data_IF_480468646272
#
_entry.id   IF_480468646272
#
_cell.length_a   1.000
_cell.length_b   1.000
_cell.length_c   1.000
_cell.angle_alpha   90.00
_cell.angle_beta   90.00
_cell.angle_gamma   90.00
#
_symmetry.space_group_name_H-M   'P 1'
#
loop_
_entity.id
_entity.type
_entity.pdbx_description
1 polymer ?
#
# COMPACT_ATOMS: atom_id res chain seq x y z
N UNK A 1 -13.01 -27.98 -21.39
CA UNK A 1 -12.35 -28.91 -21.97
C UNK A 1 -11.14 -28.29 -22.04
N UNK A 2 -10.14 -28.97 -21.64
CA UNK A 2 -8.92 -28.86 -21.01
C UNK A 2 -8.16 -28.77 -22.45
N UNK A 3 -7.77 -27.52 -22.89
CA UNK A 3 -6.44 -27.49 -23.49
C UNK A 3 -5.02 -27.69 -23.20
N UNK A 4 -4.98 -29.20 -23.28
CA UNK A 4 -3.10 -29.28 -23.22
C UNK A 4 -2.55 -28.35 -24.99
N UNK A 5 -2.12 -27.32 -24.69
CA UNK A 5 -1.35 -26.47 -25.33
C UNK A 5 -0.22 -27.00 -25.16
N UNK A 6 0.47 -27.72 -26.28
CA UNK A 6 2.24 -27.80 -26.33
C UNK A 6 2.45 -26.53 -26.17
N UNK A 7 4.12 -26.46 -26.53
CA UNK A 7 4.72 -25.14 -26.61
C UNK A 7 4.58 -24.65 -28.22
N UNK A 8 4.68 -23.28 -28.34
CA UNK A 8 4.58 -22.52 -29.61
C UNK A 8 5.90 -22.62 -29.96
N UNK A 9 6.50 -22.77 -31.01
CA UNK A 9 7.66 -22.36 -31.84
C UNK A 9 7.00 -21.29 -32.99
N UNK A 10 8.01 -19.87 -32.68
CA UNK A 10 7.45 -18.88 -33.74
C UNK A 10 9.03 -18.66 -34.10
N UNK A 11 8.84 -18.65 -36.19
CA UNK A 11 10.22 -18.15 -36.78
C UNK A 11 9.62 -17.15 -37.46
N UNK A 12 10.36 -16.17 -37.42
CA UNK A 12 9.86 -14.86 -38.00
C UNK A 12 11.54 -14.78 -39.15
N UNK A 13 10.76 -14.42 -40.12
CA UNK A 13 11.93 -14.14 -41.20
C UNK A 13 11.33 -12.74 -42.13
N UNK A 14 13.01 -11.79 -42.01
CA UNK A 14 12.87 -10.45 -42.71
C UNK A 14 13.09 -10.66 -43.83
N UNK A 15 12.83 -10.30 -45.01
CA UNK A 15 12.90 -11.03 -46.28
C UNK A 15 12.95 -9.49 -47.33
N UNK A 16 14.05 -9.55 -48.06
CA UNK A 16 13.99 -8.31 -49.11
C UNK A 16 13.28 -8.16 -50.00
N UNK A 17 12.42 -7.16 -50.66
CA UNK A 17 11.31 -7.81 -51.64
C UNK A 17 11.66 -8.60 -53.13
N UNK A 18 12.32 -8.21 -53.22
CA UNK A 18 12.97 -9.17 -54.87
C UNK A 18 13.54 -10.82 -54.32
N UNK A 19 14.04 -11.36 -53.23
CA UNK A 19 13.44 -12.72 -52.85
C UNK A 19 12.58 -13.01 -52.15
N UNK A 20 11.25 -12.32 -51.75
CA UNK A 20 10.10 -12.66 -50.76
C UNK A 20 9.35 -13.29 -51.81
N UNK A 21 9.43 -13.73 -52.61
CA UNK A 21 8.52 -14.81 -53.63
C UNK A 21 8.99 -15.85 -53.52
N UNK A 22 10.63 -16.40 -53.55
CA UNK A 22 11.05 -17.42 -53.42
C UNK A 22 11.52 -17.92 -52.24
N UNK A 23 11.24 -17.14 -51.63
CA UNK A 23 11.46 -17.19 -49.80
C UNK A 23 9.71 -18.19 -49.71
N UNK A 24 8.98 -17.15 -50.14
CA UNK A 24 7.43 -17.72 -49.89
C UNK A 24 7.35 -19.51 -50.24
N UNK A 25 7.81 -19.74 -51.17
CA UNK A 25 7.27 -20.99 -52.09
C UNK A 25 8.33 -22.16 -51.17
N UNK A 26 9.47 -21.92 -50.71
CA UNK A 26 10.22 -22.10 -49.80
C UNK A 26 9.61 -22.59 -48.81
N UNK A 27 9.24 -22.00 -48.16
CA UNK A 27 8.49 -21.48 -46.69
C UNK A 27 7.03 -22.30 -47.14
N UNK A 28 6.24 -22.49 -47.92
CA UNK A 28 5.16 -23.30 -48.40
C UNK A 28 5.50 -24.60 -48.21
N UNK A 29 6.67 -24.80 -49.12
CA UNK A 29 7.25 -26.73 -49.36
C UNK A 29 7.40 -27.21 -47.72
N UNK A 30 8.27 -26.27 -46.97
CA UNK A 30 8.49 -27.05 -45.51
C UNK A 30 7.47 -26.74 -44.65
N UNK A 31 6.61 -26.30 -44.70
CA UNK A 31 5.03 -26.00 -43.98
C UNK A 31 4.38 -27.19 -44.37
N UNK A 32 4.21 -28.30 -45.63
CA UNK A 32 3.24 -28.87 -46.16
C UNK A 32 4.49 -30.57 -46.01
N UNK A 33 5.74 -30.14 -45.47
CA UNK A 33 6.05 -31.67 -44.72
C UNK A 33 6.06 -31.36 -42.95
N UNK A 34 6.47 -30.25 -42.90
CA UNK A 34 6.66 -30.28 -41.56
C UNK A 34 5.14 -30.49 -40.90
N UNK A 35 3.56 -29.77 -41.47
CA UNK A 35 2.39 -30.83 -41.19
C UNK A 35 2.18 -32.68 -40.99
N UNK A 36 3.35 -33.33 -41.61
CA UNK A 36 3.39 -34.72 -41.44
C UNK A 36 3.70 -35.00 -40.07
N UNK A 37 4.80 -34.11 -39.64
CA UNK A 37 5.42 -34.65 -38.29
C UNK A 37 4.73 -35.22 -37.04
N UNK A 38 4.62 -36.10 -36.66
CA UNK A 38 4.23 -36.44 -35.23
C UNK A 38 4.41 -35.38 -33.86
N UNK A 39 5.29 -34.50 -34.54
CA UNK A 39 5.74 -33.54 -32.82
C UNK A 39 4.81 -32.40 -33.14
N UNK A 40 4.01 -31.75 -33.84
CA UNK A 40 3.36 -30.50 -34.40
C UNK A 40 2.00 -31.27 -34.61
N UNK A 41 1.16 -30.21 -34.04
CA UNK A 41 -0.04 -30.18 -33.61
C UNK A 41 -0.73 -29.60 -34.80
N UNK A 42 -0.32 -27.86 -35.07
CA UNK A 42 -0.49 -27.14 -36.15
C UNK A 42 0.36 -26.58 -36.38
N UNK A 43 0.53 -25.84 -38.02
CA UNK A 43 0.98 -25.07 -38.26
C UNK A 43 0.89 -24.00 -39.20
N UNK A 44 0.92 -22.52 -38.87
CA UNK A 44 0.74 -21.73 -39.26
C UNK A 44 1.75 -20.59 -39.66
N UNK A 45 1.04 -19.74 -41.31
CA UNK A 45 2.25 -19.15 -41.80
C UNK A 45 1.17 -18.02 -42.26
N UNK A 46 1.52 -16.55 -41.62
CA UNK A 46 1.50 -15.28 -41.95
C UNK A 46 2.29 -14.52 -42.32
N UNK A 47 1.74 -13.69 -43.23
CA UNK A 47 2.68 -11.93 -43.91
C UNK A 47 2.18 -10.77 -42.55
N UNK A 48 3.03 -10.03 -42.51
CA UNK A 48 2.75 -8.68 -41.52
C UNK A 48 3.24 -7.66 -42.60
N UNK A 49 3.18 -6.51 -42.11
CA UNK A 49 3.71 -5.19 -42.56
C UNK A 49 5.76 -5.57 -42.67
N UNK A 50 6.20 -4.86 -43.08
CA UNK A 50 7.24 -5.06 -43.77
C UNK A 50 7.99 -4.14 -42.51
N UNK A 51 9.43 -4.24 -42.48
CA UNK A 51 10.26 -3.27 -41.83
C UNK A 51 10.32 -2.29 -41.91
N UNK A 52 10.91 -1.00 -41.35
CA UNK A 52 11.31 0.34 -42.39
C UNK A 52 12.18 0.27 -43.29
N UNK A 53 12.94 -1.06 -43.80
CA UNK A 53 14.14 -0.90 -44.71
C UNK A 53 13.27 -1.80 -45.68
N UNK A 54 11.73 -1.97 -45.75
CA UNK A 54 10.88 -2.21 -47.01
C UNK A 54 10.97 -3.51 -46.90
N UNK A 55 11.53 -4.18 -46.31
CA UNK A 55 11.62 -5.83 -45.78
C UNK A 55 10.22 -6.24 -45.73
N UNK A 56 9.90 -7.28 -46.73
CA UNK A 56 8.66 -8.20 -46.01
C UNK A 56 9.01 -9.07 -44.89
N UNK A 57 8.19 -9.08 -43.44
CA UNK A 57 7.78 -10.26 -42.75
C UNK A 57 7.11 -10.90 -42.70
N UNK A 58 7.52 -12.01 -42.97
CA UNK A 58 6.80 -13.44 -42.58
C UNK A 58 6.93 -14.29 -41.23
N UNK A 59 5.92 -14.95 -40.73
CA UNK A 59 6.19 -15.56 -39.92
C UNK A 59 5.52 -16.76 -39.87
N UNK A 60 6.04 -18.32 -39.20
CA UNK A 60 5.43 -19.22 -39.05
C UNK A 60 5.29 -19.58 -37.76
N UNK A 61 4.45 -19.94 -37.08
CA UNK A 61 4.20 -20.61 -35.86
C UNK A 61 3.93 -21.86 -36.06
N UNK A 62 4.75 -23.09 -35.39
CA UNK A 62 4.33 -24.06 -34.95
C UNK A 62 4.12 -24.39 -33.63
N UNK A 63 2.84 -25.49 -33.35
CA UNK A 63 2.77 -25.84 -32.24
C UNK A 63 2.68 -27.32 -32.15
N UNK A 64 3.47 -27.64 -31.44
CA UNK A 64 3.92 -28.71 -30.52
C UNK A 64 3.00 -29.97 -29.51
N UNK A 65 3.19 -30.93 -29.50
CA UNK A 65 2.64 -31.86 -28.98
C UNK A 65 2.98 -31.62 -27.09
N UNK A 66 4.22 -31.23 -27.10
CA UNK A 66 5.03 -31.34 -25.71
C UNK A 66 6.45 -30.75 -25.69
N UNK A 67 6.92 -30.61 -24.66
CA UNK A 67 7.98 -29.87 -24.24
C UNK A 67 9.38 -31.15 -24.62
N UNK A 68 9.06 -32.67 -24.64
CA UNK A 68 9.76 -33.23 -24.42
C UNK A 68 10.91 -33.49 -25.98
N UNK A 69 9.28 -33.01 -27.04
CA UNK A 69 10.13 -32.93 -28.78
C UNK A 69 11.00 -31.46 -29.11
N UNK A 70 10.66 -30.56 -27.77
CA UNK A 70 11.25 -29.06 -28.63
C UNK A 70 12.41 -29.14 -29.14
N UNK A 71 13.56 -29.46 -28.57
CA UNK A 71 14.56 -29.79 -28.79
C UNK A 71 14.83 -29.99 -29.94
N UNK A 72 15.06 -31.29 -29.92
CA UNK A 72 14.50 -32.39 -31.50
C UNK A 72 14.20 -31.61 -32.71
N UNK A 73 12.92 -30.98 -32.34
CA UNK A 73 12.20 -30.16 -33.19
C UNK A 73 13.22 -28.85 -33.85
N UNK A 74 13.95 -28.26 -32.66
CA UNK A 74 13.90 -27.31 -32.93
C UNK A 74 15.54 -27.47 -34.15
N UNK A 75 16.31 -28.38 -33.68
CA UNK A 75 17.48 -28.99 -34.49
C UNK A 75 17.46 -29.76 -35.49
N UNK A 76 16.12 -30.05 -35.48
CA UNK A 76 15.70 -30.80 -37.06
C UNK A 76 14.96 -30.13 -38.31
N UNK A 77 13.77 -30.20 -38.83
CA UNK A 77 13.32 -29.30 -39.77
C UNK A 77 13.27 -27.81 -39.65
N UNK A 78 13.09 -27.06 -38.75
CA UNK A 78 12.99 -25.63 -39.11
C UNK A 78 14.27 -25.06 -38.74
N UNK A 79 15.43 -25.89 -38.42
CA UNK A 79 16.81 -25.48 -38.29
C UNK A 79 17.65 -25.50 -39.78
N UNK A 80 17.32 -26.90 -40.27
CA UNK A 80 17.16 -27.16 -41.56
C UNK A 80 16.94 -26.04 -42.84
N UNK A 81 15.69 -25.61 -42.81
CA UNK A 81 14.88 -24.61 -43.62
C UNK A 81 16.31 -23.25 -43.35
N UNK A 82 16.32 -23.00 -41.82
CA UNK A 82 16.94 -21.95 -41.77
C UNK A 82 18.51 -21.54 -42.39
N UNK A 83 19.33 -23.43 -41.78
CA UNK A 83 20.68 -23.44 -42.64
C UNK A 83 20.40 -23.14 -44.26
N UNK A 84 19.36 -23.91 -44.66
CA UNK A 84 19.37 -23.82 -46.28
C UNK A 84 19.09 -21.74 -46.70
N UNK A 85 18.87 -21.54 -46.27
CA UNK A 85 17.87 -20.27 -46.90
C UNK A 85 18.71 -19.09 -46.47
N UNK A 86 19.45 -19.20 -45.39
CA UNK A 86 21.05 -18.73 -44.91
C UNK A 86 21.94 -19.01 -45.89
N UNK A 87 22.17 -20.08 -46.29
CA UNK A 87 23.12 -20.50 -47.53
C UNK A 87 23.39 -19.66 -48.51
N UNK A 88 21.64 -20.00 -49.05
CA UNK A 88 21.45 -19.25 -50.28
C UNK A 88 21.35 -17.81 -50.46
N UNK A 89 20.84 -17.37 -49.28
CA UNK A 89 20.02 -15.20 -49.79
C UNK A 89 21.03 -14.71 -48.62
N UNK A 90 21.80 -15.36 -47.81
CA UNK A 90 22.60 -14.19 -46.73
C UNK A 90 22.26 -13.33 -46.02
N UNK A 91 22.98 -11.94 -46.75
CA UNK A 91 22.16 -10.87 -46.12
C UNK A 91 20.90 -10.40 -46.54
N UNK A 92 20.51 -11.04 -47.50
CA UNK A 92 19.50 -10.33 -47.93
C UNK A 92 18.03 -11.20 -46.78
N UNK A 93 18.53 -11.77 -45.87
CA UNK A 93 17.46 -12.80 -45.53
C UNK A 93 18.15 -12.60 -43.98
N UNK A 94 17.05 -12.04 -42.52
CA UNK A 94 17.03 -12.10 -41.45
C UNK A 94 16.04 -12.74 -41.25
N UNK A 95 16.58 -13.76 -39.89
CA UNK A 95 15.75 -14.94 -39.30
C UNK A 95 15.88 -15.36 -38.00
N UNK A 96 14.90 -14.95 -37.15
CA UNK A 96 14.59 -14.98 -35.83
C UNK A 96 13.68 -16.21 -35.20
N UNK A 97 14.30 -16.85 -34.24
CA UNK A 97 13.33 -17.85 -33.82
C UNK A 97 13.10 -17.55 -32.23
N UNK A 98 12.13 -17.51 -31.54
CA UNK A 98 11.59 -17.71 -30.31
C UNK A 98 10.75 -18.92 -29.73
N UNK A 99 10.35 -19.39 -28.93
CA UNK A 99 10.00 -20.10 -27.70
C UNK A 99 8.86 -19.50 -26.96
N UNK A 100 7.32 -19.86 -27.54
CA UNK A 100 6.31 -18.93 -26.92
C UNK A 100 5.40 -20.12 -26.20
N UNK A 101 5.63 -19.94 -24.49
CA UNK A 101 5.16 -20.99 -23.74
C UNK A 101 3.96 -19.99 -22.98
N UNK A 102 2.96 -20.86 -22.65
CA UNK A 102 1.13 -20.29 -22.55
C UNK A 102 1.20 -19.56 -21.27
N UNK A 103 2.03 -19.00 -20.37
CA UNK A 103 2.50 -17.69 -19.75
C UNK A 103 2.85 -16.71 -20.88
N UNK A 104 3.52 -16.70 -21.47
CA UNK A 104 3.90 -16.12 -22.40
C UNK A 104 2.76 -15.61 -23.13
N UNK A 105 1.90 -16.45 -23.76
CA UNK A 105 1.06 -16.07 -25.09
C UNK A 105 -0.19 -15.08 -24.03
N UNK A 106 0.07 -14.62 -23.06
CA UNK A 106 -0.26 -13.19 -22.44
C UNK A 106 0.37 -11.96 -23.06
N UNK A 107 1.25 -11.93 -23.07
CA UNK A 107 2.14 -11.36 -24.05
C UNK A 107 2.12 -11.26 -25.63
N UNK A 108 1.44 -11.93 -25.85
CA UNK A 108 1.47 -11.81 -28.18
C UNK A 108 -0.23 -11.16 -28.41
N UNK A 109 -0.58 -10.43 -27.01
CA UNK A 109 -1.61 -9.16 -27.68
C UNK A 109 -0.86 -8.16 -28.51
N UNK A 110 -1.53 -8.10 -29.84
CA UNK A 110 -0.89 -7.14 -30.79
C UNK A 110 -0.85 -5.71 -30.52
N UNK A 111 -0.48 -4.90 -29.46
CA UNK A 111 -0.74 -3.45 -29.22
C UNK A 111 0.87 -3.26 -28.64
N UNK A 112 1.59 -4.14 -29.06
CA UNK A 112 3.02 -3.11 -28.68
C UNK A 112 3.73 -2.34 -29.49
N UNK A 113 3.10 -1.18 -29.34
CA UNK A 113 3.41 0.43 -29.73
C UNK A 113 5.12 0.03 -30.75
N UNK A 114 5.14 0.63 -32.30
CA UNK A 114 6.45 0.41 -32.59
C UNK A 114 7.65 1.36 -31.61
N UNK A 115 6.83 2.18 -31.11
CA UNK A 115 7.73 3.22 -30.65
C UNK A 115 7.54 3.03 -29.23
N UNK A 116 8.51 2.92 -28.40
CA UNK A 116 8.73 3.27 -26.87
C UNK A 116 7.73 4.25 -26.45
N UNK A 117 6.73 3.71 -25.56
CA UNK A 117 5.43 4.78 -24.95
C UNK A 117 6.41 6.01 -24.18
N UNK A 118 7.73 5.93 -23.23
CA UNK A 118 8.22 6.43 -22.67
C UNK A 118 9.09 7.64 -23.04
N UNK A 119 10.16 6.94 -24.14
CA UNK A 119 10.95 7.97 -24.96
C UNK A 119 10.62 7.98 -26.40
N UNK A 120 9.62 7.51 -26.56
CA UNK A 120 9.28 7.61 -28.39
C UNK A 120 10.56 6.89 -28.92
N UNK A 121 11.59 6.21 -28.61
CA UNK A 121 12.52 5.33 -29.33
C UNK A 121 11.95 4.43 -30.25
N UNK A 122 12.33 3.67 -31.48
CA UNK A 122 11.88 2.89 -32.32
C UNK A 122 12.15 1.23 -31.09
N UNK A 123 10.97 0.58 -30.41
CA UNK A 123 11.51 -0.71 -29.91
C UNK A 123 12.36 -1.99 -30.99
N UNK A 124 13.35 -2.50 -30.68
CA UNK A 124 14.03 -3.24 -31.22
C UNK A 124 14.20 -4.78 -30.36
N UNK A 125 13.54 -5.38 -29.46
CA UNK A 125 13.29 -6.09 -28.37
C UNK A 125 12.48 -5.83 -27.42
N UNK A 126 12.63 -6.82 -26.42
CA UNK A 126 11.53 -6.35 -25.36
C UNK A 126 11.55 -5.39 -24.38
N UNK A 127 12.67 -4.60 -24.54
CA UNK A 127 13.44 -3.60 -23.74
C UNK A 127 13.62 -2.26 -24.89
N UNK A 128 13.54 -1.10 -24.16
CA UNK A 128 13.83 -0.01 -24.92
C UNK A 128 15.72 0.31 -24.75
N UNK A 129 16.21 0.05 -25.82
CA UNK A 129 17.82 0.74 -25.69
C UNK A 129 18.22 1.83 -25.80
N UNK A 130 17.12 2.57 -25.27
CA UNK A 130 17.56 3.70 -25.01
C UNK A 130 17.08 4.74 -23.63
N UNK A 131 16.08 4.07 -23.03
CA UNK A 131 15.50 4.24 -21.63
C UNK A 131 15.32 3.12 -20.91
N UNK A 132 15.60 1.96 -21.03
CA UNK A 132 15.29 0.56 -20.54
C UNK A 132 13.78 0.13 -20.20
N UNK A 133 13.12 0.74 -21.13
CA UNK A 133 11.64 0.75 -20.91
C UNK A 133 11.13 -0.98 -21.19
N UNK A 134 10.41 -1.90 -20.65
CA UNK A 134 10.17 -2.97 -21.31
C UNK A 134 8.97 -2.86 -22.05
N UNK A 135 8.65 -3.86 -23.68
CA UNK A 135 7.79 -2.90 -24.76
C UNK A 135 6.29 -3.95 -23.80
N UNK A 136 5.70 -3.65 -22.37
CA UNK A 136 4.47 -4.34 -22.65
C UNK A 136 3.56 -3.88 -22.85
N UNK A 137 2.44 -3.87 -22.98
CA UNK A 137 1.30 -3.31 -23.12
C UNK A 137 0.72 -2.03 -21.86
N UNK A 138 -0.76 -1.60 -22.30
CA UNK A 138 -1.09 -0.77 -21.17
C UNK A 138 -1.14 -1.43 -19.79
N UNK A 139 -1.65 -2.67 -19.98
CA UNK A 139 -2.34 -3.52 -18.74
C UNK A 139 -1.35 -4.08 -17.97
N UNK A 140 -1.42 -4.05 -16.74
CA UNK A 140 -0.71 -4.01 -15.24
C UNK A 140 -1.50 -5.42 -14.45
N UNK A 141 -0.87 -6.58 -14.54
CA UNK A 141 -1.30 -7.89 -13.28
C UNK A 141 -0.86 -6.51 -12.04
N UNK A 142 -1.59 -7.37 -10.81
CA UNK A 142 -1.48 -6.51 -9.36
C UNK A 142 -0.09 -7.38 -8.48
N UNK A 143 -0.30 -9.15 -9.38
CA UNK A 143 1.14 -9.78 -8.65
C UNK A 143 2.52 -8.91 -9.40
N UNK A 144 2.43 -8.32 -10.65
CA UNK A 144 3.91 -7.38 -11.01
C UNK A 144 4.27 -6.30 -10.60
N UNK A 145 3.12 -5.98 -10.25
CA UNK A 145 3.20 -4.39 -9.25
C UNK A 145 3.80 -4.89 -7.69
N UNK A 146 3.28 -5.87 -7.45
CA UNK A 146 3.71 -6.78 -5.93
C UNK A 146 5.32 -7.00 -6.11
N UNK A 147 5.50 -7.68 -7.00
CA UNK A 147 6.73 -8.18 -7.21
C UNK A 147 8.13 -7.24 -7.71
N UNK A 148 8.00 -6.40 -8.51
CA UNK A 148 8.34 -5.02 -8.41
C UNK A 148 8.60 -4.05 -7.00
N UNK A 149 7.75 -4.75 -6.12
CA UNK A 149 7.66 -3.38 -5.01
C UNK A 149 9.11 -4.07 -3.97
N UNK A 150 9.17 -5.53 -4.22
CA UNK A 150 10.24 -6.16 -3.13
C UNK A 150 11.14 -6.81 -4.08
N UNK A 151 11.28 -6.51 -5.22
CA UNK A 151 12.46 -7.31 -5.97
C UNK A 151 13.83 -6.36 -5.92
N UNK A 152 13.99 -5.01 -5.47
CA UNK A 152 15.36 -4.28 -5.53
C UNK A 152 14.67 -2.68 -4.18
N UNK A 153 14.64 -3.19 -2.97
CA UNK A 153 14.42 -2.04 -2.12
C UNK A 153 15.22 -0.97 -1.63
N UNK A 154 16.55 -1.97 -1.89
CA UNK A 154 17.74 -1.43 -1.77
C UNK A 154 18.80 -0.39 -2.70
N UNK A 155 18.15 -0.71 -4.07
CA UNK A 155 19.01 0.04 -5.18
C UNK A 155 17.87 1.72 -5.12
N UNK A 156 18.97 2.90 -4.30
CA UNK A 156 18.55 3.94 -4.54
C UNK A 156 18.63 4.79 -5.59
N UNK A 157 17.55 4.45 -6.53
CA UNK A 157 17.89 5.20 -8.06
C UNK A 157 18.15 6.82 -8.06
N UNK A 158 18.31 6.95 -9.57
CA UNK A 158 18.28 8.55 -9.74
C UNK A 158 16.65 9.30 -9.96
N UNK A 159 16.31 8.15 -10.56
CA UNK A 159 14.31 8.01 -10.60
C UNK A 159 13.87 8.48 -9.48
N UNK A 160 14.61 8.16 -8.21
CA UNK A 160 14.03 8.95 -7.07
C UNK A 160 13.41 10.58 -7.18
N UNK A 161 14.31 11.61 -7.28
CA UNK A 161 14.07 12.81 -7.69
C UNK A 161 12.94 13.51 -8.94
N UNK A 162 13.61 12.28 -9.80
CA UNK A 162 12.22 12.15 -11.26
C UNK A 162 10.88 11.92 -10.57
N UNK A 163 10.81 11.26 -9.58
CA UNK A 163 9.25 10.89 -9.18
C UNK A 163 8.78 12.19 -8.14
N UNK A 164 9.52 12.56 -6.88
CA UNK A 164 9.01 13.31 -5.98
C UNK A 164 8.88 14.68 -6.32
N UNK A 165 9.62 15.02 -7.46
CA UNK A 165 8.94 16.47 -7.95
C UNK A 165 7.87 16.70 -8.55
N UNK A 166 7.91 15.98 -9.74
CA UNK A 166 6.21 15.75 -10.40
C UNK A 166 4.95 15.54 -9.42
N UNK A 167 5.68 14.24 -8.66
CA UNK A 167 4.53 14.28 -7.51
C UNK A 167 3.55 15.25 -6.06
N UNK A 168 5.30 16.43 -5.96
CA UNK A 168 4.79 17.41 -5.15
C UNK A 168 3.99 18.49 -6.20
N UNK A 169 4.27 19.10 -6.93
CA UNK A 169 3.90 20.02 -8.14
C UNK A 169 2.88 20.10 -8.60
N UNK A 170 2.81 18.57 -9.24
CA UNK A 170 1.61 18.32 -10.49
C UNK A 170 0.50 17.37 -10.59
N UNK A 171 -0.36 17.42 -9.58
CA UNK A 171 -1.11 16.84 -8.95
C UNK A 171 -1.60 15.82 -9.80
N UNK A 172 -1.49 14.67 -9.80
CA UNK A 172 -2.03 13.42 -10.96
C UNK A 172 -1.48 13.36 -11.71
N UNK A 173 -0.38 14.08 -11.88
CA UNK A 173 0.27 13.89 -13.31
C UNK A 173 1.21 12.89 -13.41
N UNK A 174 1.72 12.40 -12.21
CA UNK A 174 2.35 11.49 -12.34
C UNK A 174 1.88 10.25 -12.21
N UNK A 175 1.08 9.74 -12.08
CA UNK A 175 -0.08 8.74 -11.90
C UNK A 175 -0.97 8.88 -13.01
N UNK A 176 -1.17 9.95 -14.10
CA UNK A 176 -1.68 10.38 -15.63
C UNK A 176 -0.60 9.49 -16.49
N UNK A 177 0.68 9.76 -16.34
CA UNK A 177 1.79 9.69 -17.11
C UNK A 177 2.05 7.97 -16.80
N UNK A 178 2.03 7.16 -16.24
CA UNK A 178 2.00 6.59 -15.57
C UNK A 178 1.08 5.43 -16.45
N UNK A 179 -0.53 5.67 -15.92
CA UNK A 179 -1.35 4.85 -16.98
C UNK A 179 -1.48 4.80 -18.31
N UNK A 180 -1.05 6.25 -18.84
CA UNK A 180 -0.30 6.13 -20.20
C UNK A 180 0.79 4.95 -20.41
N UNK A 181 1.40 4.63 -20.09
CA UNK A 181 2.52 3.52 -20.04
C UNK A 181 4.27 4.47 -19.79
N UNK A 182 4.23 5.60 -19.81
CA UNK A 182 5.31 6.19 -19.52
C UNK A 182 6.14 5.97 -18.07
N UNK A 183 6.57 4.97 -18.06
CA UNK A 183 6.86 3.98 -16.59
C UNK A 183 7.99 4.14 -16.44
N UNK A 184 9.20 3.96 -17.27
CA UNK A 184 10.52 3.90 -17.11
C UNK A 184 11.06 4.52 -16.42
N UNK A 185 11.14 6.56 -16.35
CA UNK A 185 11.16 7.24 -16.07
C UNK A 185 10.85 7.18 -14.40
N UNK A 186 10.03 6.60 -13.72
CA UNK A 186 9.30 7.22 -12.61
C UNK A 186 10.08 5.36 -11.36
N UNK A 187 10.02 5.61 -10.17
CA UNK A 187 9.94 4.94 -9.32
C UNK A 187 8.22 4.08 -9.38
N UNK A 188 8.99 2.90 -9.28
CA UNK A 188 7.54 2.13 -9.12
C UNK A 188 6.96 2.69 -7.94
N UNK A 189 5.12 2.53 -8.27
CA UNK A 189 4.21 2.94 -7.17
C UNK A 189 4.68 2.24 -5.95
N UNK A 190 4.25 1.08 -5.91
CA UNK A 190 4.31 0.50 -4.62
C UNK A 190 5.94 0.66 -3.57
N UNK A 191 6.79 0.94 -4.24
CA UNK A 191 8.15 1.09 -3.85
C UNK A 191 8.39 2.69 -3.05
N UNK A 192 8.22 3.25 -4.19
CA UNK A 192 7.75 4.76 -3.53
C UNK A 192 6.65 4.98 -2.46
N UNK A 193 5.91 4.08 -2.59
CA UNK A 193 4.46 4.38 -1.73
C UNK A 193 5.46 3.93 0.19
N UNK A 194 5.95 2.33 -0.54
CA UNK A 194 6.49 1.49 0.92
C UNK A 194 8.14 2.69 1.84
N UNK A 195 8.86 3.16 1.00
CA UNK A 195 9.98 3.71 1.06
C UNK A 195 9.65 5.27 1.53
N UNK A 196 8.24 5.68 1.25
CA UNK A 196 7.91 7.06 1.72
C UNK A 196 6.94 7.51 2.98
N UNK A 197 6.56 5.99 3.05
CA UNK A 197 5.24 5.59 4.59
C UNK A 197 6.85 4.97 5.62
N UNK A 198 7.71 4.38 5.41
CA UNK A 198 8.99 3.90 6.41
C UNK A 198 9.37 5.12 6.30
N UNK A 199 9.79 6.26 5.68
CA UNK A 199 10.51 7.26 5.85
C UNK A 199 9.65 8.18 7.21
N UNK A 200 7.73 8.29 6.25
CA UNK A 200 6.96 9.01 7.42
C UNK A 200 7.58 8.75 8.87
N UNK A 201 7.29 7.61 8.96
CA UNK A 201 6.98 6.34 10.26
C UNK A 201 8.70 6.75 11.00
N UNK A 202 9.63 6.31 10.55
CA UNK A 202 11.02 6.60 11.21
C UNK A 202 10.90 7.79 11.43
N UNK A 203 10.42 9.26 10.66
CA UNK A 203 10.76 10.72 11.28
C UNK A 203 9.68 11.03 12.42
N UNK A 204 8.29 10.18 12.26
CA UNK A 204 7.42 10.21 13.32
C UNK A 204 7.91 9.67 14.37
N UNK A 205 8.58 8.32 14.25
CA UNK A 205 8.82 7.78 15.95
C UNK A 205 9.98 8.62 16.62
N UNK A 206 10.59 9.68 15.92
CA UNK A 206 11.79 10.75 16.10
C UNK A 206 11.16 11.61 16.86
N UNK A 207 10.01 11.77 16.84
CA UNK A 207 9.44 12.69 17.10
C UNK A 207 9.28 12.86 18.91
N UNK A 208 8.98 13.70 19.45
CA UNK A 208 8.35 13.28 21.01
C UNK A 208 6.90 13.72 20.66
N UNK A 209 6.41 12.53 21.25
CA UNK A 209 5.11 12.24 21.22
C UNK A 209 4.13 13.82 22.15
N UNK A 210 4.46 14.52 22.12
CA UNK A 210 3.93 16.07 22.80
C UNK A 210 3.28 16.57 21.91
N UNK A 211 3.19 16.45 20.52
CA UNK A 211 2.20 17.01 19.27
C UNK A 211 1.24 16.62 19.53
N UNK A 212 1.02 15.31 19.27
CA UNK A 212 -0.40 14.52 19.28
C UNK A 212 -0.90 15.04 20.70
N UNK A 213 -0.65 15.39 21.95
CA UNK A 213 -0.64 15.76 23.11
C UNK A 213 -2.30 17.34 23.00
N UNK A 214 -2.18 17.40 21.69
CA UNK A 214 -3.40 18.42 21.77
C UNK A 214 -4.90 18.44 22.02
N UNK A 215 -5.17 16.79 22.21
CA UNK A 215 -6.52 16.69 22.97
C UNK A 215 -6.30 15.90 24.09
N UNK A 216 -5.16 15.88 24.73
CA UNK A 216 -4.61 15.18 26.25
C UNK A 216 -3.32 15.68 26.49
N UNK A 217 -3.31 16.29 27.47
CA UNK A 217 -1.83 16.96 28.13
C UNK A 217 -2.20 15.87 29.69
N UNK A 218 -1.04 14.72 29.11
CA UNK A 218 -0.78 13.86 30.57
C UNK A 218 -0.11 14.65 31.35
N UNK A 219 -0.70 14.85 32.30
CA UNK A 219 0.02 15.39 34.16
C UNK A 219 1.39 14.91 33.97
N UNK A 220 2.56 15.90 34.41
CA UNK A 220 3.88 15.61 34.39
C UNK A 220 4.18 14.44 35.36
N UNK A 221 4.85 13.50 35.08
CA UNK A 221 4.75 12.47 36.15
C UNK A 221 5.36 13.02 37.39
N UNK A 222 5.22 12.76 38.50
CA UNK A 222 5.85 13.84 40.05
C UNK A 222 7.19 13.38 39.99
N UNK A 223 7.77 14.22 40.33
CA UNK A 223 9.53 14.13 40.23
C UNK A 223 9.29 13.00 41.45
N UNK A 224 10.62 11.89 41.70
CA UNK A 224 10.46 10.97 43.04
C UNK A 224 11.03 12.24 44.36
N UNK A 225 11.51 13.45 44.18
CA UNK A 225 11.09 14.39 45.57
C UNK A 225 9.38 14.99 46.19
N UNK A 226 9.05 15.17 44.54
CA UNK A 226 7.28 15.79 45.07
C UNK A 226 6.29 14.25 45.14
N UNK A 227 6.94 13.28 45.11
CA UNK A 227 6.17 11.70 45.70
C UNK A 227 6.62 11.54 47.26
N UNK A 228 7.79 12.09 47.26
CA UNK A 228 8.44 11.84 48.52
C UNK A 228 7.60 12.87 49.50
N UNK A 229 7.64 13.99 49.08
CA UNK A 229 7.27 15.05 49.90
C UNK A 229 5.55 15.25 50.24
N UNK A 230 4.39 14.89 48.97
CA UNK A 230 3.52 14.29 48.92
C UNK A 230 3.07 13.28 50.10
N UNK A 231 4.21 12.04 49.97
CA UNK A 231 3.95 10.83 50.97
C UNK A 231 4.03 11.88 52.34
N UNK A 232 5.28 12.30 53.11
CA UNK A 232 5.42 13.15 54.17
C UNK A 232 3.84 13.69 54.44
N UNK A 233 3.45 14.43 53.70
CA UNK A 233 2.26 15.55 53.77
C UNK A 233 1.05 14.74 53.98
N UNK A 234 0.83 13.60 53.36
CA UNK A 234 -0.08 12.45 53.90
C UNK A 234 0.05 11.78 55.08
N UNK A 235 1.29 11.27 55.19
CA UNK A 235 1.31 10.96 56.82
C UNK A 235 1.39 12.23 57.99
N UNK A 236 1.86 13.06 57.87
CA UNK A 236 1.81 13.99 58.90
C UNK A 236 -0.41 14.31 58.86
N UNK A 237 -0.65 14.00 57.72
CA UNK A 237 -2.15 14.60 57.79
C UNK A 237 -3.30 13.69 58.00
N UNK A 238 -2.58 12.05 58.03
CA UNK A 238 -2.65 11.00 58.66
C UNK A 238 -2.91 10.95 60.11
N UNK A 239 -1.76 11.42 60.69
CA UNK A 239 -1.97 11.79 62.01
C UNK A 239 -2.87 12.68 62.71
N UNK A 240 -3.15 13.55 61.86
CA UNK A 240 -3.84 14.79 62.32
C UNK A 240 -5.25 14.30 62.58
N UNK A 241 -5.47 13.77 61.41
CA UNK A 241 -7.09 13.01 61.26
C UNK A 241 -7.38 12.07 62.27
N UNK A 242 -5.74 11.04 62.93
CA UNK A 242 -6.24 10.33 63.60
C UNK A 242 -6.31 10.77 65.28
N UNK A 243 -5.28 11.92 65.70
CA UNK A 243 -6.23 12.90 66.67
C UNK A 243 -7.21 13.30 67.14
N UNK A 244 -7.51 13.93 65.86
CA UNK A 244 -8.85 13.96 66.06
C UNK A 244 -9.77 12.94 66.05
N UNK A 245 -9.91 11.98 65.56
CA UNK A 245 -10.49 10.51 65.53
C UNK A 245 -11.24 10.39 67.32
N UNK A 246 -9.43 10.00 67.82
CA UNK A 246 -9.27 9.71 69.44
C UNK A 246 -10.26 10.83 70.23
N UNK A 247 -10.07 12.01 70.06
CA UNK A 247 -10.73 12.83 70.66
C UNK A 247 -12.46 13.05 70.44
N UNK A 248 -12.87 12.52 69.28
CA UNK A 248 -14.51 11.96 69.27
C UNK A 248 -14.60 10.96 70.06
N UNK A 249 -13.83 10.03 70.08
CA UNK A 249 -13.90 8.84 70.69
C UNK A 249 -14.42 9.23 72.13
N UNK A 250 -13.12 9.78 72.35
CA UNK A 250 -12.99 9.87 74.08
C UNK A 250 -14.53 11.41 74.97
N UNK A 251 -14.80 11.67 73.53
CA UNK A 251 -16.45 12.37 73.87
C UNK A 251 -17.57 12.05 73.29
N UNK A 252 -17.44 10.77 73.28
CA UNK A 252 -18.35 9.67 73.14
C UNK A 252 -19.71 9.76 72.17
N UNK A 253 -19.28 10.28 70.81
CA UNK A 253 -19.70 11.33 69.82
C UNK A 253 -19.80 9.63 68.88
N UNK A 254 -18.18 8.40 69.04
CA UNK A 254 -18.91 7.53 68.02
C UNK A 254 -18.06 6.15 69.15
N UNK A 255 -18.76 5.32 69.06
CA UNK A 255 -18.24 4.00 69.78
C UNK A 255 -16.90 3.34 69.51
N UNK A 256 -16.25 2.89 70.20
CA UNK A 256 -14.91 1.87 69.80
C UNK A 256 -15.06 1.01 69.03
N UNK A 257 -16.30 0.24 69.27
CA UNK A 257 -16.27 -0.84 67.87
C UNK A 257 -16.60 -0.37 66.39
N UNK A 258 -17.31 1.10 65.72
CA UNK A 258 -17.47 1.11 64.98
C UNK A 258 -15.76 1.71 64.64
N UNK A 259 -14.70 1.65 64.79
CA UNK A 259 -13.33 2.17 64.67
C UNK A 259 -12.47 1.12 64.35
N UNK A 260 -12.95 0.28 63.11
CA UNK A 260 -12.17 -0.85 62.52
C UNK A 260 -11.97 -0.06 61.03
N UNK A 261 -11.25 0.54 60.93
CA UNK A 261 -11.31 1.38 59.59
C UNK A 261 -9.90 1.94 59.49
N UNK A 262 -9.39 1.52 58.01
CA UNK A 262 -8.05 2.61 57.90
C UNK A 262 -8.28 4.04 57.05
N UNK A 263 -7.71 5.49 57.56
CA UNK A 263 -7.41 6.16 57.12
C UNK A 263 -6.43 6.15 55.78
N UNK A 264 -7.09 6.69 54.81
CA UNK A 264 -5.76 6.84 53.60
C UNK A 264 -6.50 7.93 52.90
N UNK A 265 -5.36 8.74 52.81
CA UNK A 265 -5.58 10.54 51.98
C UNK A 265 -4.95 9.91 50.61
N UNK A 266 -5.87 10.54 49.83
CA UNK A 266 -5.40 10.26 48.02
C UNK A 266 -6.08 12.09 48.00
N UNK A 267 -5.63 12.30 46.51
CA UNK A 267 -5.63 13.70 45.85
C UNK A 267 -7.11 14.37 46.26
N UNK A 268 -8.29 13.76 46.71
CA UNK A 268 -9.43 14.04 47.20
C UNK A 268 -9.97 14.39 48.62
N UNK A 269 -8.63 14.44 49.34
CA UNK A 269 -8.68 14.56 50.77
C UNK A 269 -8.85 13.12 51.69
N UNK A 270 -8.49 13.25 53.46
CA UNK A 270 -8.81 12.15 54.03
C UNK A 270 -10.07 11.07 53.87
N UNK A 271 -9.81 9.95 53.68
CA UNK A 271 -11.38 9.32 53.52
C UNK A 271 -11.12 7.85 54.74
N UNK A 272 -11.83 7.48 55.26
CA UNK A 272 -12.08 6.66 56.28
C UNK A 272 -12.99 5.56 56.03
N UNK A 273 -11.84 4.40 55.88
CA UNK A 273 -12.61 3.08 54.90
C UNK A 273 -12.97 1.92 56.15
N UNK A 274 -13.72 1.73 56.59
CA UNK A 274 -14.58 -0.32 57.28
C UNK A 274 -13.91 -0.87 56.68
N UNK A 275 -13.82 -2.09 57.46
CA UNK A 275 -13.33 -3.27 56.65
C UNK A 275 -13.96 -4.23 55.76
N UNK A 276 -15.50 -3.73 55.50
CA UNK A 276 -16.12 -4.26 54.42
C UNK A 276 -16.58 -3.21 53.27
N UNK A 277 -15.86 -1.82 53.22
CA UNK A 277 -15.43 -1.13 52.05
C UNK A 277 -14.79 -1.24 51.38
N UNK A 278 -14.43 -2.49 50.45
CA UNK A 278 -13.24 -1.98 49.27
C UNK A 278 -13.51 -1.26 48.96
N UNK A 279 -12.34 -0.39 48.32
CA UNK A 279 -12.65 0.99 47.59
C UNK A 279 -13.41 1.17 46.39
N UNK A 280 -14.96 1.28 46.62
CA UNK A 280 -15.60 2.05 45.85
C UNK A 280 -14.86 3.16 45.10
N UNK A 281 -13.22 3.35 44.61
CA UNK A 281 -13.16 4.51 43.66
C UNK A 281 -13.82 4.33 42.47
N UNK A 282 -14.89 5.25 42.52
CA UNK A 282 -15.98 5.33 41.16
C UNK A 282 -15.23 5.29 39.35
N UNK A 283 -16.10 3.28 39.01
CA UNK A 283 -15.38 3.11 37.82
C UNK A 283 -15.10 2.02 37.69
N UNK A 284 -15.97 0.65 38.92
CA UNK A 284 -15.65 -0.44 38.81
C UNK A 284 -15.40 -1.18 37.29
N UNK A 285 -14.83 -2.29 37.22
CA UNK A 285 -14.60 -2.86 35.99
C UNK A 285 -15.41 -3.84 36.09
N UNK A 286 -16.53 -3.84 36.74
CA UNK A 286 -17.52 -4.86 36.41
C UNK A 286 -18.41 -4.84 35.51
N UNK A 287 -17.85 -5.98 34.86
CA UNK A 287 -18.41 -6.08 33.41
C UNK A 287 -19.08 -7.44 32.99
N UNK A 288 -20.60 -7.41 33.32
CA UNK A 288 -21.52 -8.17 33.50
C UNK A 288 -21.40 -9.34 32.17
N UNK A 289 -22.44 -10.28 32.37
CA UNK A 289 -22.30 -11.01 31.35
C UNK A 289 -24.18 -10.28 30.11
N UNK A 290 -24.69 -9.36 31.10
CA UNK A 290 -25.77 -8.62 30.41
C UNK A 290 -24.94 -7.63 29.46
N UNK A 291 -23.60 -6.79 29.46
CA UNK A 291 -23.08 -6.32 28.84
C UNK A 291 -22.71 -6.40 27.51
N UNK A 292 -22.44 -8.14 27.60
CA UNK A 292 -22.30 -8.74 26.29
C UNK A 292 -23.50 -9.37 25.95
N UNK A 293 -24.70 -9.26 26.31
CA UNK A 293 -25.84 -10.25 25.73
C UNK A 293 -26.50 -9.48 24.24
N UNK A 294 -26.36 -8.05 23.85
CA UNK A 294 -26.77 -7.01 23.17
C UNK A 294 -25.72 -7.54 21.95
N UNK A 295 -24.66 -8.27 22.17
CA UNK A 295 -23.34 -8.17 21.22
C UNK A 295 -23.79 -9.43 19.87
N UNK A 296 -23.80 -9.54 18.69
CA UNK A 296 -24.33 -10.46 17.51
C UNK A 296 -23.14 -11.58 18.15
N UNK A 297 -23.54 -12.67 18.15
CA UNK A 297 -23.06 -14.09 18.68
C UNK A 297 -21.13 -14.29 17.91
N UNK A 298 -21.08 -13.40 16.82
CA UNK A 298 -19.70 -14.19 16.37
C UNK A 298 -18.84 -12.85 16.95
N UNK A 299 -19.24 -12.24 17.58
CA UNK A 299 -18.43 -10.98 18.70
C UNK A 299 -18.43 -11.65 20.48
N UNK A 300 -19.71 -11.96 20.46
CA UNK A 300 -19.63 -12.49 21.57
C UNK A 300 -19.05 -14.00 22.19
N UNK A 301 -18.49 -14.73 20.70
CA UNK A 301 -17.74 -15.27 21.46
C UNK A 301 -16.26 -14.87 21.20
N UNK A 302 -15.84 -13.63 20.39
CA UNK A 302 -14.53 -13.14 20.85
C UNK A 302 -14.00 -12.35 21.80
N UNK A 303 -15.29 -11.30 22.11
CA UNK A 303 -15.18 -10.79 23.31
C UNK A 303 -15.78 -11.58 24.69
N UNK A 304 -14.98 -12.15 25.61
CA UNK A 304 -15.46 -12.65 26.53
C UNK A 304 -16.03 -11.91 27.85
N UNK A 305 -16.90 -11.59 28.75
CA UNK A 305 -16.91 -10.67 29.72
C UNK A 305 -15.41 -10.84 31.03
N UNK A 306 -14.57 -11.83 30.78
CA UNK A 306 -13.46 -12.15 31.32
C UNK A 306 -11.86 -11.26 30.75
N UNK A 307 -12.30 -11.53 29.37
CA UNK A 307 -11.79 -10.64 28.66
C UNK A 307 -11.79 -8.89 28.79
N UNK A 308 -13.40 -8.32 28.58
CA UNK A 308 -13.49 -7.21 28.63
C UNK A 308 -13.05 -6.52 29.81
N UNK A 309 -13.25 -7.86 31.17
CA UNK A 309 -12.73 -7.23 32.28
C UNK A 309 -11.27 -6.86 32.59
N UNK A 310 -10.36 -8.27 31.83
CA UNK A 310 -9.09 -7.51 31.73
C UNK A 310 -8.43 -6.53 31.11
N UNK A 311 -9.26 -6.47 30.06
CA UNK A 311 -8.70 -5.05 29.47
C UNK A 311 -9.14 -3.43 29.81
N UNK A 312 -10.39 -3.32 30.75
CA UNK A 312 -10.54 -2.50 31.52
C UNK A 312 -9.78 -2.15 32.66
N UNK A 313 -9.27 -3.19 33.79
CA UNK A 313 -8.50 -3.17 34.45
C UNK A 313 -6.54 -2.81 33.92
N UNK A 314 -6.39 -3.24 33.15
CA UNK A 314 -5.26 -2.85 32.63
C UNK A 314 -5.22 -1.43 32.21
N UNK A 315 -6.11 -1.10 31.39
CA UNK A 315 -6.34 0.59 30.80
C UNK A 315 -6.56 1.32 32.18
N UNK A 316 -7.08 0.98 32.85
CA UNK A 316 -7.49 1.91 34.19
C UNK A 316 -6.10 1.66 35.04
N UNK A 317 -5.14 0.73 35.02
CA UNK A 317 -3.79 1.07 35.68
C UNK A 317 -2.72 1.68 35.03
N UNK A 318 -2.96 1.61 33.45
CA UNK A 318 -1.39 2.10 32.62
C UNK A 318 -1.82 3.33 32.10
N UNK A 319 -3.29 4.18 32.39
CA UNK A 319 -4.05 4.82 31.86
C UNK A 319 -4.17 4.83 30.28
N UNK A 320 -4.44 3.81 30.19
CA UNK A 320 -4.60 3.89 28.27
C UNK A 320 -3.56 3.94 27.38
N UNK A 321 -1.91 3.91 28.33
CA UNK A 321 -0.75 3.82 27.68
C UNK A 321 -0.44 2.22 27.12
N UNK A 322 -0.62 1.26 27.55
CA UNK A 322 -0.43 -0.09 26.81
C UNK A 322 -1.82 0.19 26.13
N UNK A 323 -2.73 0.39 25.56
CA UNK A 323 -3.55 0.91 24.34
C UNK A 323 -3.51 1.34 23.79
N UNK A 324 -2.79 2.47 23.60
CA UNK A 324 -2.52 3.38 22.86
C UNK A 324 -1.17 2.79 21.96
N UNK A 325 -0.29 2.66 22.32
CA UNK A 325 0.94 1.91 22.31
C UNK A 325 0.94 1.04 21.03
N UNK A 326 0.06 -0.21 21.55
CA UNK A 326 -0.28 -1.76 20.54
C UNK A 326 -1.76 -1.03 19.30
N UNK A 327 -2.15 0.41 19.40
CA UNK A 327 -3.18 1.14 18.60
C UNK A 327 -2.09 1.28 17.34
N UNK A 328 -1.05 2.47 17.75
CA UNK A 328 -0.25 3.16 17.23
C UNK A 328 0.68 2.21 16.18
N UNK A 329 1.62 0.93 16.39
CA UNK A 329 1.98 0.06 15.96
C UNK A 329 1.09 -0.52 15.14
N UNK A 330 -0.47 -0.66 14.86
CA UNK A 330 -0.85 -1.16 14.30
C UNK A 330 -1.31 -0.16 13.47
N UNK A 331 -1.32 1.06 13.44
CA UNK A 331 -1.61 2.39 12.40
C UNK A 331 -1.12 1.89 10.67
N UNK A 332 0.25 1.90 10.65
CA UNK A 332 0.80 1.36 9.35
C UNK A 332 0.11 0.26 8.55
N UNK A 333 -0.37 -0.42 9.31
CA UNK A 333 -0.98 -1.88 8.33
C UNK A 333 -2.85 -1.42 8.11
N UNK A 334 -3.18 -0.86 9.21
CA UNK A 334 -4.40 0.01 9.09
C UNK A 334 -4.69 0.57 7.61
N UNK A 335 -3.83 1.78 7.26
CA UNK A 335 -3.29 2.14 6.17
C UNK A 335 -2.76 1.70 5.10
N UNK A 336 -2.34 0.52 5.27
CA UNK A 336 -2.22 -0.28 3.69
C UNK A 336 -3.33 -1.25 3.47
N UNK A 337 -4.10 -1.66 4.71
CA UNK A 337 -5.45 -2.07 4.12
C UNK A 337 -6.86 -0.93 3.81
N UNK A 338 -6.52 0.39 4.26
CA UNK A 338 -6.92 1.67 3.65
C UNK A 338 -6.92 1.67 2.28
N UNK A 339 -5.63 1.29 1.27
CA UNK A 339 -5.44 1.83 0.44
C UNK A 339 -6.86 0.72 -0.93
N UNK A 340 -6.56 -0.58 -1.10
CA UNK A 340 -7.64 -1.24 -1.93
C UNK A 340 -9.06 -1.26 -1.55
N UNK A 341 -9.39 -1.35 -0.23
CA UNK A 341 -10.77 -0.37 0.58
C UNK A 341 -11.50 0.75 -0.39
N UNK A 342 -10.34 1.89 -0.42
CA UNK A 342 -10.63 3.12 -0.85
C UNK A 342 -10.42 2.99 -2.49
N UNK A 343 -9.71 2.13 -3.12
CA UNK A 343 -9.50 1.86 -4.52
C UNK A 343 -11.00 1.17 -4.96
N UNK A 344 -11.72 0.27 -3.98
CA UNK A 344 -12.70 -0.57 -4.62
C UNK A 344 -14.04 0.54 -4.87
N UNK A 345 -13.97 2.05 -3.43
CA UNK A 345 -15.14 2.47 -3.59
C UNK A 345 -14.82 3.63 -5.06
N UNK A 346 -13.28 3.82 -5.19
CA UNK A 346 -13.01 4.59 -6.32
C UNK A 346 -13.73 3.91 -7.57
N UNK A 347 -13.31 2.47 -7.58
CA UNK A 347 -14.22 2.04 -8.74
C UNK A 347 -15.47 1.66 -9.22
N UNK A 348 -16.26 2.09 -7.49
CA UNK A 348 -17.73 2.14 -7.31
C UNK A 348 -18.08 3.63 -8.31
N UNK A 349 -17.09 4.21 -8.12
CA UNK A 349 -17.75 6.23 -8.13
C UNK A 349 -17.13 6.30 -9.66
N UNK A 350 -16.94 4.93 -10.48
CA UNK A 350 -16.20 5.47 -11.70
C UNK A 350 -16.12 4.25 -12.29
N UNK A 351 -17.34 3.36 -12.87
CA UNK A 351 -17.88 2.52 -12.46
C UNK A 351 -18.22 2.35 -14.88
N UNK A 352 -18.54 3.37 -15.46
CA UNK A 352 -18.25 3.86 -16.81
C UNK A 352 -17.06 4.18 -17.05
N UNK A 353 -16.16 4.32 -16.46
CA UNK A 353 -14.27 4.53 -16.74
C UNK A 353 -13.68 3.75 -17.90
N UNK A 354 -14.50 1.93 -17.87
CA UNK A 354 -13.53 1.18 -18.41
C UNK A 354 -12.16 0.88 -17.51
N UNK A 355 -11.69 1.79 -16.77
CA UNK A 355 -10.38 1.00 -16.34
C UNK A 355 -9.95 0.24 -15.56
N UNK A 356 -9.67 -0.79 -15.02
CA UNK A 356 -9.41 -1.79 -14.21
C UNK A 356 -8.91 -1.67 -13.20
N UNK A 357 -9.44 -2.02 -11.87
CA UNK A 357 -9.14 -2.06 -10.17
C UNK A 357 -7.67 -1.33 -10.14
N UNK A 358 -6.77 -2.50 -10.66
CA UNK A 358 -5.29 -2.00 -10.07
C UNK A 358 -4.61 -0.54 -10.60
N UNK A 359 -5.86 0.14 -12.03
CA UNK A 359 -5.37 1.55 -12.28
C UNK A 359 -5.83 2.06 -10.79
N UNK A 360 -7.21 2.00 -10.08
CA UNK A 360 -7.77 2.82 -9.39
C UNK A 360 -6.39 2.68 -7.98
N UNK A 361 -6.30 1.75 -7.70
CA UNK A 361 -5.43 1.21 -6.72
C UNK A 361 -3.72 2.06 -7.13
N UNK A 362 -3.18 2.10 -8.08
CA UNK A 362 -2.21 2.83 -8.12
C UNK A 362 -2.59 4.45 -8.30
N UNK A 363 -4.05 4.92 -8.43
CA UNK A 363 -3.93 6.21 -8.05
C UNK A 363 -4.17 6.40 -6.26
N UNK A 364 -4.40 5.35 -6.15
CA UNK A 364 -4.09 6.09 -4.09
C UNK A 364 -3.00 5.82 -3.43
N UNK A 365 -2.40 4.63 -4.35
CA UNK A 365 -0.41 4.49 -4.07
C UNK A 365 -0.49 5.72 -3.99
N UNK A 366 -0.07 6.48 -5.60
CA UNK A 366 0.43 7.42 -5.80
C UNK A 366 -0.08 8.56 -4.54
N UNK A 367 -1.36 8.31 -4.39
CA UNK A 367 -2.24 9.73 -3.47
C UNK A 367 -1.44 9.42 -2.02
N UNK A 368 -1.37 8.82 -1.56
CA UNK A 368 -0.93 8.20 -0.32
C UNK A 368 0.70 8.24 -0.16
N UNK A 369 1.59 8.19 -1.18
CA UNK A 369 2.70 8.36 -1.27
C UNK A 369 3.21 9.69 -0.84
N UNK A 370 2.04 11.19 -1.82
CA UNK A 370 2.21 12.22 -1.73
C UNK A 370 1.98 12.84 -0.54
N UNK A 371 0.86 12.18 0.19
CA UNK A 371 0.13 12.53 1.49
C UNK A 371 1.32 11.78 2.59
N UNK A 372 2.25 10.93 2.44
CA UNK A 372 3.00 10.91 3.26
C UNK A 372 4.31 11.47 3.65
N UNK A 373 5.05 11.69 2.10
CA UNK A 373 5.88 12.87 1.88
C UNK A 373 5.30 14.02 2.07
N UNK A 374 3.77 14.73 2.23
CA UNK A 374 3.75 15.97 2.83
C UNK A 374 3.70 16.01 4.44
N UNK A 375 3.00 15.17 4.98
CA UNK A 375 3.53 14.65 6.66
C UNK A 375 4.49 14.96 7.03
N UNK A 376 5.87 14.28 6.03
CA UNK A 376 7.51 14.16 6.57
C UNK A 376 7.79 15.87 6.82
N UNK A 377 7.36 16.23 5.60
CA UNK A 377 7.95 17.65 5.41
C UNK A 377 7.30 18.62 6.12
N UNK A 378 6.40 18.30 6.91
CA UNK A 378 5.41 19.08 7.72
C UNK A 378 5.88 18.85 9.53
N UNK A 379 6.10 17.77 9.84
CA UNK A 379 7.58 17.32 10.53
C UNK A 379 8.92 17.92 10.71
N UNK A 380 9.62 17.74 9.40
CA UNK A 380 10.98 18.54 9.30
C UNK A 380 10.75 20.10 9.28
N UNK A 381 9.97 20.66 8.77
CA UNK A 381 9.23 22.16 8.81
C UNK A 381 9.05 22.91 10.28
N UNK A 382 8.13 21.88 11.09
CA UNK A 382 7.96 22.07 12.81
C UNK A 382 9.45 22.19 13.41
N UNK A 383 10.31 21.03 13.20
CA UNK A 383 11.57 21.01 13.61
C UNK A 383 12.42 21.93 13.55
N UNK A 384 12.52 22.24 11.88
CA UNK A 384 13.64 23.25 11.92
C UNK A 384 13.01 24.89 11.89
N UNK A 385 12.01 24.95 12.43
CA UNK A 385 11.21 26.13 12.57
C UNK A 385 11.69 26.67 13.97
N UNK A 386 11.72 25.47 14.79
CA UNK A 386 11.88 25.41 16.27
C UNK A 386 13.43 25.41 16.60
N UNK A 387 14.03 24.89 15.59
CA UNK A 387 15.56 25.32 15.65
C UNK A 387 16.36 26.47 14.92
N UNK A 388 15.37 26.98 14.36
CA UNK A 388 15.92 28.40 13.97
C UNK A 388 15.35 29.65 14.78
N UNK A 389 14.29 29.58 16.07
CA UNK A 389 13.88 30.38 16.63
C UNK A 389 12.46 30.88 15.62
N UNK A 390 11.98 30.42 14.84
CA UNK A 390 10.71 30.94 14.33
C UNK A 390 10.07 31.19 14.96
N UNK A 391 8.86 31.98 15.09
CA UNK A 391 7.96 32.03 16.26
C UNK A 391 6.68 30.65 15.45
N UNK A 392 6.30 30.40 16.54
CA UNK A 392 5.45 29.18 15.93
C UNK A 392 4.08 29.13 15.04
N UNK A 393 3.76 30.53 15.12
CA UNK A 393 2.63 30.50 14.30
C UNK A 393 3.14 30.13 12.95
N UNK A 394 4.24 30.36 12.21
CA UNK A 394 4.73 30.66 10.78
C UNK A 394 4.54 29.58 10.53
N UNK A 395 5.04 28.34 11.03
CA UNK A 395 5.04 26.88 10.74
C UNK A 395 3.60 26.13 10.81
N UNK A 396 2.73 26.71 11.81
CA UNK A 396 1.61 26.59 11.74
C UNK A 396 0.71 26.58 10.82
N UNK A 397 0.99 27.79 10.40
CA UNK A 397 0.12 28.53 9.17
C UNK A 397 0.44 27.86 8.18
N UNK A 398 1.76 27.34 8.11
CA UNK A 398 2.07 26.76 6.88
C UNK A 398 1.78 24.94 6.73
N UNK A 399 1.43 24.39 8.16
CA UNK A 399 1.00 23.40 8.14
C UNK A 399 -0.51 23.54 7.77
N UNK A 400 -1.30 24.31 7.86
CA UNK A 400 -2.66 24.34 7.98
C UNK A 400 -3.27 24.62 6.15
N UNK A 401 -2.47 25.62 5.42
CA UNK A 401 -2.18 25.81 4.27
C UNK A 401 -1.96 24.60 3.29
N UNK A 402 -0.62 23.94 4.07
CA UNK A 402 -0.08 22.58 3.14
C UNK A 402 -1.24 21.57 3.69
N UNK A 403 -2.56 21.50 4.98
CA UNK A 403 -3.35 20.46 4.73
C UNK A 403 -4.74 20.84 4.04
N UNK A 404 -4.57 22.11 3.68
CA UNK A 404 -5.78 22.46 2.59
C UNK A 404 -5.17 21.66 1.23
N UNK A 405 -3.95 21.98 0.61
CA UNK A 405 -3.55 21.35 -0.09
C UNK A 405 -3.44 20.47 -0.54
N UNK A 406 -3.16 19.27 0.36
CA UNK A 406 -3.57 18.07 0.10
C UNK A 406 -5.27 17.53 -0.22
N UNK A 407 -5.77 18.09 0.08
CA UNK A 407 -7.11 18.15 -0.33
C UNK A 407 -7.75 18.86 -1.86
N UNK A 408 -7.07 19.78 -2.26
CA UNK A 408 -7.19 20.29 -3.39
C UNK A 408 -6.33 19.59 -4.44
N UNK A 409 -5.03 18.82 -4.02
CA UNK A 409 -4.55 18.43 -4.87
C UNK A 409 -5.47 17.29 -5.35
N UNK A 410 -6.18 16.11 -4.06
CA UNK A 410 -7.07 15.04 -4.71
C UNK A 410 -8.09 15.14 -5.35
N UNK A 411 -8.53 16.58 -5.28
CA UNK A 411 -9.67 16.58 -6.15
C UNK A 411 -8.82 17.27 -7.24
N UNK A 412 -7.90 17.91 -7.73
CA UNK A 412 -7.15 17.88 -9.26
C UNK A 412 -6.34 16.66 -9.41
N UNK A 413 -6.38 16.25 -9.48
CA UNK A 413 -5.86 14.57 -8.86
C UNK A 413 -6.87 13.53 -10.22
N UNK A 414 -8.05 14.01 -9.22
CA UNK A 414 -9.19 13.07 -9.81
C UNK A 414 -9.02 13.27 -11.45
N UNK A 415 -9.73 14.61 -11.13
CA UNK A 415 -10.12 15.67 -12.85
C UNK A 415 -9.05 15.24 -13.94
N UNK A 416 -7.46 15.51 -13.51
CA UNK A 416 -6.74 15.01 -14.41
C UNK A 416 -6.72 13.54 -15.14
N UNK A 417 -6.94 12.71 -13.69
CA UNK A 417 -7.01 11.22 -14.31
C UNK A 417 -7.90 10.61 -15.10
N UNK A 418 -8.99 10.65 -14.29
CA UNK A 418 -10.20 10.40 -15.15
C UNK A 418 -11.08 11.50 -16.08
N UNK A 419 -10.36 12.32 -16.49
CA UNK A 419 -10.82 13.28 -17.45
C UNK A 419 -12.58 13.87 -17.32
N UNK A 420 -13.01 14.07 -16.41
CA UNK A 420 -14.23 14.87 -16.13
C UNK A 420 -14.88 15.93 -16.10
N UNK A 421 -15.82 16.18 -15.92
CA UNK A 421 -15.98 17.78 -15.62
C UNK A 421 -16.45 18.30 -14.34
N UNK A 422 -16.18 19.38 -14.17
CA UNK A 422 -15.29 20.05 -12.82
C UNK A 422 -16.23 19.48 -12.00
N UNK A 423 -17.54 19.45 -12.29
CA UNK A 423 -19.07 19.87 -11.30
C UNK A 423 -19.39 18.10 -10.97
N UNK A 424 -19.37 17.15 -11.90
CA UNK A 424 -18.86 16.06 -11.71
C UNK A 424 -18.14 15.58 -10.86
N UNK A 425 -16.93 15.67 -10.61
CA UNK A 425 -15.36 15.64 -10.23
C UNK A 425 -15.70 16.39 -9.02
N UNK A 426 -16.28 17.21 -8.87
CA UNK A 426 -16.13 17.43 -7.42
C UNK A 426 -17.43 16.82 -6.52
N UNK A 427 -18.47 16.39 -6.86
CA UNK A 427 -19.47 15.89 -6.27
C UNK A 427 -19.08 14.41 -6.40
N UNK A 428 -18.19 13.72 -6.71
CA UNK A 428 -17.56 12.71 -6.55
C UNK A 428 -16.37 12.48 -5.85
N UNK A 429 -16.01 13.30 -5.86
CA UNK A 429 -14.39 14.23 -4.34
C UNK A 429 -15.40 13.90 -2.81
N UNK A 430 -16.61 14.92 -2.60
CA UNK A 430 -17.26 14.77 -2.03
C UNK A 430 -18.29 13.23 -1.33
N UNK A 431 -18.51 12.97 -2.11
CA UNK A 431 -18.63 11.28 -1.91
C UNK A 431 -17.51 10.58 -1.38
N UNK A 432 -16.02 10.72 -2.42
CA UNK A 432 -15.03 9.95 -1.95
C UNK A 432 -14.80 10.61 -0.35
N UNK A 433 -14.48 11.88 -0.05
CA UNK A 433 -13.73 12.12 1.06
C UNK A 433 -14.61 11.70 2.22
N UNK A 434 -16.30 11.89 2.27
CA UNK A 434 -17.07 10.85 2.98
C UNK A 434 -16.89 9.38 3.16
N UNK A 435 -16.39 8.81 2.34
CA UNK A 435 -15.82 7.57 2.49
C UNK A 435 -14.72 7.38 2.58
N UNK A 436 -13.80 8.32 2.30
CA UNK A 436 -12.37 8.25 3.30
C UNK A 436 -12.23 8.32 4.77
N UNK A 437 -13.39 9.04 5.59
CA UNK A 437 -13.50 9.46 6.86
C UNK A 437 -13.99 8.21 7.13
N UNK A 438 -15.02 7.48 6.83
CA UNK A 438 -15.76 6.10 7.20
C UNK A 438 -14.86 4.49 6.79
N UNK A 439 -13.72 5.17 5.85
CA UNK A 439 -12.67 3.95 5.71
C UNK A 439 -12.22 4.13 6.87
N UNK A 440 -11.58 5.03 7.10
CA UNK A 440 -9.92 5.83 8.02
C UNK A 440 -10.75 5.52 9.59
N UNK A 441 -12.15 5.90 9.50
CA UNK A 441 -12.93 4.80 10.77
C UNK A 441 -13.00 4.06 11.16
N UNK A 442 -13.37 2.85 10.05
CA UNK A 442 -13.37 1.57 10.32
C UNK A 442 -12.17 0.53 10.68
N UNK A 443 -11.19 1.42 9.77
CA UNK A 443 -9.48 0.35 9.61
C UNK A 443 -9.29 0.87 11.29
N UNK A 444 -9.31 2.53 11.57
CA UNK A 444 -8.61 2.65 13.07
C UNK A 444 -9.63 1.92 14.44
N UNK A 445 -11.40 1.58 14.01
CA UNK A 445 -12.05 0.73 14.88
C UNK A 445 -11.56 -0.58 14.77
N UNK A 446 -10.77 -1.07 13.40
CA UNK A 446 -10.58 -2.71 13.27
C UNK A 446 -8.85 -2.48 13.82
N UNK A 447 -8.26 -1.60 13.81
CA UNK A 447 -7.02 -1.57 14.88
C UNK A 447 -6.56 -1.75 16.15
N UNK A 448 -8.25 -0.53 16.72
CA UNK A 448 -7.95 -1.01 18.48
C UNK A 448 -8.82 -2.04 18.78
N UNK A 449 -9.51 -2.61 17.81
CA UNK A 449 -10.23 -4.24 18.21
C UNK A 449 -8.73 -5.13 18.40
N UNK A 450 -8.04 -4.64 17.02
CA UNK A 450 -7.26 -5.95 17.48
C UNK A 450 -6.05 -5.59 18.81
N UNK A 451 -5.52 -4.53 19.06
CA UNK A 451 -4.89 -3.52 19.98
C UNK A 451 -5.60 -4.32 21.80
N UNK A 452 -6.73 -4.22 21.51
CA UNK A 452 -7.35 -4.94 22.43
C UNK A 452 -7.81 -6.07 23.03
N UNK A 453 -7.37 -6.62 21.61
CA UNK A 453 -7.39 -8.17 21.99
C UNK A 453 -6.06 -8.60 22.65
N UNK A 454 -5.05 -8.07 21.94
CA UNK A 454 -3.64 -8.27 22.35
C UNK A 454 -2.88 -7.90 23.67
N UNK A 455 -3.97 -7.17 24.42
CA UNK A 455 -4.24 -7.11 25.95
C UNK A 455 -4.28 -8.24 26.59
#
# INVERSE_FOLDING_TARGET
>A
MTSHSGPLYEVTFFVEPDIAESVDERIDEYLRRVLVDPAVLDCTAFSRDGDDRGRQRKVCLHTLIGDDVLDDFIDGPPGALEAQLRAEFGEQLDITARILREDQLSELVPESSPNCLNCGARMRGQYCGSCGQRSRSRLISLWELISDAFGDLLEIDSRLWQTLIPLMVRPGRLTYDYLQGRRARFMPPFRMYLVLSLLFFVVAFFDPREEFGLLFEPEPEPTPEEVQEQAEEAEAAHADAQEVIDELVEKGVIAEDEVSGNLRIDEGGARFTSHEDEPDAEGDCDIDASDVEDMPDWLARRLTPERLKRVCERTRLDDGKALLDNLLDNIPAALIVLLPLMAFVLKALYPLSKRYYVEHLLFFVHFHAFFFLMLTLQILLMRFSGWVGIPEAIPILMVVATSFYIGIYLLVAMRRVYGQGRVITFLKYVVLLVAYLMGFTATMLGALAIAAFSI
#
